data_IF_716297761205
#
_entry.id   IF_716297761205
#
_cell.length_a   1.000
_cell.length_b   1.000
_cell.length_c   1.000
_cell.angle_alpha   90.00
_cell.angle_beta   90.00
_cell.angle_gamma   90.00
#
_symmetry.space_group_name_H-M   'P 1'
#
loop_
_entity.id
_entity.type
_entity.pdbx_description
1 polymer ?
#
# COMPACT_ATOMS: atom_id res chain seq x y z
N UNK A 1 -5.33 1.27 -5.05
CA UNK A 1 -5.87 2.32 -6.35
C UNK A 1 -6.21 3.21 -6.33
N UNK A 2 -5.98 4.28 -7.04
CA UNK A 2 -5.30 3.59 -8.79
C UNK A 2 -3.71 3.68 -8.59
N UNK A 3 -3.09 4.37 -7.29
CA UNK A 3 -1.44 4.45 -7.77
C UNK A 3 -0.32 3.34 -6.93
N UNK A 4 -0.96 2.46 -6.95
CA UNK A 4 0.07 1.29 -6.94
C UNK A 4 0.81 0.85 -7.84
N UNK A 5 1.15 1.26 -8.99
CA UNK A 5 1.79 0.84 -10.24
C UNK A 5 3.50 0.66 -9.97
N UNK A 6 3.77 1.68 -9.44
CA UNK A 6 5.00 2.03 -8.72
C UNK A 6 6.13 1.04 -8.13
N UNK A 7 4.99 0.22 -6.90
CA UNK A 7 5.68 -0.37 -5.87
C UNK A 7 6.34 -1.98 -6.35
N UNK A 8 5.41 -2.78 -7.77
CA UNK A 8 6.33 -3.30 -7.59
C UNK A 8 7.95 -3.32 -8.91
N UNK A 9 7.79 -1.85 -9.86
CA UNK A 9 9.07 -1.75 -10.17
C UNK A 9 9.74 -1.02 -9.07
N UNK A 10 9.33 -0.79 -8.11
CA UNK A 10 10.31 -0.08 -7.14
C UNK A 10 11.49 -1.21 -6.59
N UNK A 11 11.04 -3.00 -6.89
CA UNK A 11 11.70 -3.90 -6.26
C UNK A 11 12.82 -4.39 -7.17
N UNK A 12 13.50 -3.27 -8.14
CA UNK A 12 14.41 -3.35 -8.88
C UNK A 12 15.39 -3.14 -7.99
N UNK A 13 15.20 -2.25 -7.46
CA UNK A 13 16.58 -2.14 -6.05
C UNK A 13 17.05 -2.63 -5.37
N UNK A 14 18.04 -3.12 -4.62
CA UNK A 14 18.98 -3.73 -4.06
C UNK A 14 17.54 -4.24 -2.31
N UNK A 15 18.04 -5.72 -2.20
CA UNK A 15 17.00 -6.59 -1.63
C UNK A 15 17.38 -5.70 0.22
N UNK A 16 17.95 -5.10 0.57
CA UNK A 16 17.94 -4.01 1.75
C UNK A 16 17.10 -2.90 1.99
N UNK A 17 17.56 -2.21 0.85
CA UNK A 17 16.96 -0.86 0.51
C UNK A 17 15.53 -1.02 0.11
N UNK A 18 14.78 -2.14 -0.60
CA UNK A 18 13.38 -2.52 -0.34
C UNK A 18 12.96 -2.98 0.51
N UNK A 19 13.88 -3.36 1.43
CA UNK A 19 12.97 -4.08 2.67
C UNK A 19 13.12 -3.06 3.69
N UNK A 20 13.92 -1.73 3.44
CA UNK A 20 13.67 -0.62 4.43
C UNK A 20 12.63 0.41 4.44
N UNK A 21 12.38 0.85 2.64
CA UNK A 21 11.73 1.60 2.13
C UNK A 21 10.28 0.75 1.78
N UNK A 22 9.78 -0.06 1.80
CA UNK A 22 8.80 -0.80 1.37
C UNK A 22 8.04 -1.90 2.63
N UNK A 23 8.85 -1.87 3.61
CA UNK A 23 8.39 -2.44 5.14
C UNK A 23 8.50 -1.31 5.91
N UNK A 24 9.36 -0.46 6.42
CA UNK A 24 9.25 0.29 7.34
C UNK A 24 8.80 2.22 7.50
N UNK A 25 9.58 2.34 6.01
CA UNK A 25 9.22 4.32 5.92
C UNK A 25 8.55 4.61 4.87
N UNK A 26 8.90 4.41 3.19
CA UNK A 26 8.42 5.14 2.30
C UNK A 26 6.32 4.67 2.55
N UNK A 27 5.63 3.09 2.33
CA UNK A 27 4.67 2.91 2.50
C UNK A 27 3.79 3.17 3.42
N UNK A 28 4.14 3.93 4.65
CA UNK A 28 3.92 3.81 5.33
C UNK A 28 3.45 5.32 6.15
N UNK A 29 4.19 6.10 5.15
CA UNK A 29 4.04 8.01 5.26
C UNK A 29 2.56 7.85 4.85
N UNK A 30 2.01 7.56 3.99
CA UNK A 30 0.26 7.96 3.75
C UNK A 30 0.06 7.74 4.69
N UNK A 31 0.08 6.35 4.95
CA UNK A 31 -0.76 6.17 6.62
C UNK A 31 -0.68 6.74 7.60
N UNK A 32 0.50 7.46 7.86
CA UNK A 32 0.91 8.27 9.03
C UNK A 32 0.02 8.99 8.72
N UNK A 33 -0.08 10.13 7.89
CA UNK A 33 -0.42 11.20 7.19
C UNK A 33 -2.21 11.67 7.23
N UNK A 34 -2.47 9.90 7.22
CA UNK A 34 -4.17 9.46 7.20
C UNK A 34 -4.65 9.53 8.70
N UNK A 35 -3.61 9.18 9.26
CA UNK A 35 -3.72 8.61 10.87
C UNK A 35 -3.48 10.01 11.93
N UNK A 36 -2.97 10.75 10.98
CA UNK A 36 -2.42 12.46 11.57
C UNK A 36 -4.05 13.54 11.09
N UNK A 37 -4.54 13.46 10.14
CA UNK A 37 -5.55 14.17 10.08
C UNK A 37 -7.25 13.46 10.50
N UNK A 38 -7.28 12.26 10.99
CA UNK A 38 -8.01 11.79 11.29
C UNK A 38 -8.84 12.52 12.48
N UNK A 39 -8.36 13.17 13.07
CA UNK A 39 -9.06 14.05 14.33
C UNK A 39 -9.93 15.10 13.78
N UNK A 40 -9.22 15.81 12.26
CA UNK A 40 -10.02 17.01 12.06
C UNK A 40 -10.56 15.76 10.92
N UNK A 41 -10.85 14.72 9.88
CA UNK A 41 -11.86 14.77 8.89
C UNK A 41 -12.53 13.38 9.86
N UNK A 42 -12.08 12.51 10.63
CA UNK A 42 -12.76 11.36 11.30
C UNK A 42 -13.84 11.23 11.61
N UNK A 43 -14.88 12.73 11.65
CA UNK A 43 -16.02 12.79 11.97
C UNK A 43 -17.12 12.82 10.69
N UNK A 44 -16.50 12.78 9.75
CA UNK A 44 -17.13 12.74 8.32
C UNK A 44 -17.62 11.53 7.79
N UNK A 45 -18.62 10.61 7.59
CA UNK A 45 -18.97 9.42 6.91
C UNK A 45 -18.19 9.73 5.54
N UNK A 46 -18.10 10.24 4.73
CA UNK A 46 -17.36 10.18 3.23
C UNK A 46 -16.37 10.18 3.60
N UNK A 47 -15.42 10.81 4.65
CA UNK A 47 -13.54 10.27 4.86
C UNK A 47 -13.69 8.60 5.49
N UNK A 48 -14.34 8.11 6.21
CA UNK A 48 -14.64 6.80 6.57
C UNK A 48 -14.69 6.10 5.50
N UNK A 49 -15.89 6.41 4.66
CA UNK A 49 -16.21 5.93 3.59
C UNK A 49 -15.31 5.43 2.29
N UNK A 50 -14.91 6.73 2.44
CA UNK A 50 -13.45 6.82 0.53
C UNK A 50 -11.92 6.20 1.69
N UNK A 51 -11.64 6.13 2.43
CA UNK A 51 -10.49 4.95 3.47
C UNK A 51 -11.05 4.00 3.11
N UNK A 52 -12.05 3.42 3.62
CA UNK A 52 -12.24 1.94 4.01
C UNK A 52 -12.53 1.66 2.57
N UNK A 53 -13.26 2.03 1.39
CA UNK A 53 -13.68 1.25 -0.17
C UNK A 53 -12.39 1.21 -0.88
N UNK A 54 -11.54 2.60 -0.40
CA UNK A 54 -10.45 2.66 -1.78
C UNK A 54 -8.80 1.60 -0.99
N UNK A 55 -9.06 1.04 0.09
CA UNK A 55 -8.72 0.31 0.92
C UNK A 55 -8.66 -0.97 0.81
N UNK A 56 -10.14 -1.64 0.45
CA UNK A 56 -10.98 -2.75 0.76
C UNK A 56 -10.64 -3.51 -0.69
N UNK A 57 -10.57 -2.47 -1.61
CA UNK A 57 -10.53 -2.58 -3.10
C UNK A 57 -8.77 -2.59 -3.58
N UNK A 58 -8.41 -2.10 -3.03
CA UNK A 58 -6.51 -2.08 -2.83
C UNK A 58 -5.93 -3.58 -2.54
N UNK A 59 -6.79 -3.79 -1.50
CA UNK A 59 -6.44 -5.02 -0.75
C UNK A 59 -6.56 -6.24 -1.46
N UNK A 60 -7.77 -6.50 -2.22
CA UNK A 60 -8.54 -7.46 -3.10
C UNK A 60 -7.83 -7.62 -4.30
N UNK A 61 -7.27 -6.71 -4.75
CA UNK A 61 -6.48 -6.14 -6.12
C UNK A 61 -5.04 -6.84 -5.44
N UNK A 62 -4.14 -6.55 -4.65
CA UNK A 62 -3.07 -6.56 -4.24
C UNK A 62 -3.00 -8.39 -3.91
N UNK A 63 -4.26 -8.84 -3.24
CA UNK A 63 -4.10 -10.07 -3.22
C UNK A 63 -4.40 -11.03 -4.05
N UNK A 64 -4.82 -10.58 -4.83
CA UNK A 64 -5.36 -11.40 -6.30
C UNK A 64 -4.61 -11.54 -7.67
N UNK A 65 -3.39 -10.24 -7.16
CA UNK A 65 -2.19 -10.20 -7.65
C UNK A 65 -0.88 -10.70 -7.41
N UNK A 66 -0.89 -10.87 -6.22
CA UNK A 66 0.51 -11.38 -5.73
C UNK A 66 0.36 -12.72 -6.38
N UNK A 67 -0.70 -13.66 -6.04
CA UNK A 67 -1.37 -14.85 -6.59
C UNK A 67 -0.50 -15.01 -7.89
N UNK A 68 -0.63 -14.30 -8.40
CA UNK A 68 -0.14 -14.36 -10.37
C UNK A 68 1.07 -14.08 -10.47
N UNK A 69 1.64 -13.32 -9.36
CA UNK A 69 3.43 -13.81 -9.26
C UNK A 69 4.33 -14.89 -8.96
N UNK A 70 4.94 -14.84 -10.25
CA UNK A 70 6.25 -15.94 -9.83
C UNK A 70 7.22 -15.52 -9.42
N UNK A 71 7.92 -14.35 -9.35
CA UNK A 71 9.08 -14.08 -8.68
C UNK A 71 9.00 -13.43 -6.75
N UNK A 72 9.61 -13.84 -5.95
CA UNK A 72 9.86 -13.34 -4.78
C UNK A 72 9.34 -12.30 -4.54
N UNK A 73 10.02 -11.18 -5.14
CA UNK A 73 9.67 -9.61 -4.53
C UNK A 73 8.82 -9.40 -5.09
N UNK A 74 8.25 -9.58 -6.46
CA UNK A 74 6.98 -9.79 -7.02
C UNK A 74 6.01 -9.82 -6.26
N UNK A 75 5.82 -11.27 -5.35
CA UNK A 75 5.22 -11.54 -4.24
C UNK A 75 5.07 -10.59 -3.24
N UNK A 76 6.26 -9.98 -3.10
CA UNK A 76 6.41 -9.04 -1.43
C UNK A 76 5.64 -7.71 -1.58
N UNK A 77 6.01 -7.53 -2.83
CA UNK A 77 5.64 -6.27 -3.37
C UNK A 77 3.79 -5.78 -3.43
N UNK A 78 3.23 -7.17 -3.73
CA UNK A 78 1.89 -7.11 -3.57
C UNK A 78 1.34 -7.20 -2.76
N UNK A 79 2.10 -8.06 -1.76
CA UNK A 79 1.28 -8.48 -0.41
C UNK A 79 1.72 -7.21 0.37
N UNK A 80 2.65 -6.49 -0.12
CA UNK A 80 2.84 -5.14 0.87
C UNK A 80 1.65 -3.90 0.18
N UNK A 81 0.56 -4.19 -0.69
CA UNK A 81 -0.17 -3.17 -1.47
C UNK A 81 -1.31 -3.41 -1.14
#
# INVERSE_FOLDING_TARGET
FPFHIWLPRAMAAPTPVSAYLHSATMVKAGIFLLLRFTPLLGLSNMYIYIVTFVGLITMLFGSITALKQWDLKGILAYSTI
#
